data_IF_600470695056
#
_entry.id   IF_600470695056
#
_cell.length_a   1.000
_cell.length_b   1.000
_cell.length_c   1.000
_cell.angle_alpha   90.00
_cell.angle_beta   90.00
_cell.angle_gamma   90.00
#
_symmetry.space_group_name_H-M   'P 1'
#
loop_
_entity.id
_entity.type
_entity.pdbx_description
1 polymer ?
#
# COMPACT_ATOMS: atom_id res chain seq x y z
N UNK A 1 -18.58 -45.64 6.66
CA UNK A 1 -18.83 -44.13 7.08
C UNK A 1 -17.98 -43.13 7.85
N UNK A 2 -17.70 -42.29 6.76
CA UNK A 2 -16.28 -41.46 7.75
C UNK A 2 -17.15 -40.97 8.54
N UNK A 3 -15.91 -40.70 10.26
CA UNK A 3 -16.29 -39.93 11.17
C UNK A 3 -15.78 -38.32 11.26
N UNK A 4 -16.31 -37.38 11.05
CA UNK A 4 -15.86 -35.83 10.68
C UNK A 4 -15.34 -35.82 12.06
N UNK A 5 -14.14 -34.93 12.06
CA UNK A 5 -13.64 -34.53 13.20
C UNK A 5 -13.35 -33.20 13.05
N UNK A 6 -14.23 -32.20 13.64
CA UNK A 6 -14.63 -31.49 13.73
C UNK A 6 -13.31 -30.53 14.49
N UNK A 7 -12.26 -29.82 13.78
CA UNK A 7 -11.23 -28.50 14.42
C UNK A 7 -12.01 -27.83 15.05
N UNK A 8 -11.41 -27.32 16.48
CA UNK A 8 -11.90 -26.47 17.36
C UNK A 8 -11.77 -24.84 16.57
N UNK A 9 -12.64 -24.45 16.06
CA UNK A 9 -12.38 -22.69 15.49
C UNK A 9 -11.87 -21.68 16.60
N UNK A 10 -10.65 -21.36 16.94
CA UNK A 10 -9.63 -20.14 17.50
C UNK A 10 -10.74 -19.08 17.42
N UNK A 11 -11.53 -18.82 18.46
CA UNK A 11 -11.24 -17.28 18.56
C UNK A 11 -10.82 -16.26 19.12
N UNK A 12 -10.65 -15.49 17.83
CA UNK A 12 -9.70 -14.21 18.59
C UNK A 12 -10.53 -13.50 19.84
N UNK A 13 -10.02 -12.96 20.50
CA UNK A 13 -10.19 -12.78 22.12
C UNK A 13 -10.67 -11.09 21.83
N UNK A 14 -11.78 -10.94 21.87
CA UNK A 14 -12.40 -9.47 21.73
C UNK A 14 -11.48 -8.70 22.64
N UNK A 15 -10.33 -8.18 22.50
CA UNK A 15 -10.21 -6.83 23.18
C UNK A 15 -10.92 -6.15 24.35
N UNK A 16 -11.23 -6.23 25.42
CA UNK A 16 -12.18 -4.78 25.71
C UNK A 16 -11.52 -4.10 27.21
N UNK A 17 -11.41 -3.00 26.81
CA UNK A 17 -10.22 -1.95 27.78
C UNK A 17 -11.42 -1.30 28.46
N UNK A 18 -10.83 -1.22 30.15
CA UNK A 18 -11.58 -0.84 31.39
C UNK A 18 -11.32 0.72 30.64
N UNK A 19 -12.52 1.64 30.91
CA UNK A 19 -12.96 2.49 30.53
C UNK A 19 -12.25 3.72 31.71
N UNK A 20 -11.68 3.04 32.68
CA UNK A 20 -11.25 4.10 34.00
C UNK A 20 -9.62 4.61 34.20
N UNK A 21 -9.47 2.95 33.31
CA UNK A 21 -7.28 3.02 33.50
C UNK A 21 -7.57 2.27 32.27
N UNK A 22 -7.68 2.77 30.94
CA UNK A 22 -7.65 2.20 29.85
C UNK A 22 -6.50 0.71 29.90
N UNK A 23 -6.68 -0.49 30.79
CA UNK A 23 -6.12 -1.20 30.37
C UNK A 23 -7.06 -2.80 29.83
N UNK A 24 -6.40 -3.62 29.25
CA UNK A 24 -7.22 -4.72 28.92
C UNK A 24 -7.85 -5.35 30.23
N UNK A 25 -8.62 -5.87 29.98
CA UNK A 25 -9.69 -6.71 31.35
C UNK A 25 -9.20 -8.23 31.02
N UNK A 26 -9.28 -8.58 31.58
CA UNK A 26 -9.49 -10.23 31.34
C UNK A 26 -11.17 -10.84 31.56
N UNK A 27 -11.18 -11.29 30.10
CA UNK A 27 -12.86 -12.07 29.85
C UNK A 27 -12.90 -13.33 30.17
N UNK A 28 -13.71 -13.51 30.94
CA UNK A 28 -14.35 -14.96 31.61
C UNK A 28 -15.89 -15.04 31.07
N UNK A 29 -15.86 -16.10 29.89
CA UNK A 29 -16.92 -16.55 29.19
C UNK A 29 -17.62 -17.62 29.71
N UNK A 30 -18.79 -17.78 30.24
CA UNK A 30 -19.93 -18.56 30.74
C UNK A 30 -20.86 -18.90 29.04
N UNK A 31 -20.35 -20.46 29.03
CA UNK A 31 -21.62 -20.96 28.02
C UNK A 31 -22.87 -21.41 28.68
N UNK A 32 -24.16 -21.50 28.23
CA UNK A 32 -25.43 -21.87 28.77
C UNK A 32 -26.31 -22.20 28.07
N UNK A 33 -27.03 -23.20 27.92
CA UNK A 33 -28.01 -23.73 26.95
C UNK A 33 -28.94 -22.50 26.54
N UNK A 34 -28.53 -21.61 25.27
CA UNK A 34 -29.03 -20.60 24.48
C UNK A 34 -28.09 -19.50 24.62
N UNK A 35 -26.84 -19.62 24.89
CA UNK A 35 -26.17 -18.38 25.28
C UNK A 35 -24.93 -18.47 25.45
N UNK A 36 -24.44 -17.25 25.46
CA UNK A 36 -22.84 -17.02 26.53
C UNK A 36 -23.42 -15.71 27.28
N UNK A 37 -22.82 -15.75 28.65
CA UNK A 37 -22.70 -14.32 29.40
C UNK A 37 -21.39 -13.94 29.15
N UNK A 38 -20.34 -13.40 29.57
CA UNK A 38 -19.24 -12.84 30.01
C UNK A 38 -18.73 -11.39 30.83
N UNK A 39 -18.13 -11.74 31.66
CA UNK A 39 -17.41 -11.16 32.69
C UNK A 39 -16.25 -10.31 32.43
N UNK A 40 -15.98 -9.03 32.62
CA UNK A 40 -14.90 -8.88 32.43
C UNK A 40 -14.50 -7.91 33.70
N UNK A 41 -13.07 -8.16 34.52
CA UNK A 41 -12.75 -8.27 35.67
C UNK A 41 -11.15 -7.32 35.20
N UNK A 42 -11.07 -6.07 35.67
CA UNK A 42 -9.83 -5.29 35.78
C UNK A 42 -8.94 -5.75 37.11
N UNK A 43 -7.81 -6.16 36.97
CA UNK A 43 -7.17 -6.51 38.46
C UNK A 43 -6.66 -5.49 38.97
N UNK A 44 -6.77 -4.13 38.42
CA UNK A 44 -6.32 -2.90 39.27
C UNK A 44 -7.11 -2.13 39.72
N UNK A 45 -8.62 -2.35 38.86
CA UNK A 45 -9.78 -1.36 39.99
C UNK A 45 -10.54 -2.18 40.63
N UNK A 46 -10.32 -3.51 40.98
CA UNK A 46 -11.12 -4.06 42.00
C UNK A 46 -12.55 -4.30 42.33
N UNK A 47 -13.50 -3.98 40.88
CA UNK A 47 -14.72 -3.83 40.79
C UNK A 47 -15.52 -4.75 39.84
N UNK A 48 -16.52 -5.43 40.37
CA UNK A 48 -17.19 -6.51 38.99
C UNK A 48 -18.39 -5.52 38.56
N UNK A 49 -18.70 -5.24 37.68
CA UNK A 49 -19.94 -5.01 36.56
C UNK A 49 -20.35 -6.23 36.07
N UNK A 50 -21.42 -6.64 35.78
CA UNK A 50 -22.67 -7.35 35.16
C UNK A 50 -22.57 -6.47 34.09
N UNK A 51 -22.93 -7.01 32.66
CA UNK A 51 -22.67 -6.56 31.95
C UNK A 51 -23.69 -7.72 30.83
N UNK A 52 -25.11 -7.81 31.00
CA UNK A 52 -26.07 -8.57 30.31
C UNK A 52 -25.88 -7.80 28.61
N UNK A 53 -25.39 -8.93 27.67
CA UNK A 53 -25.46 -8.62 26.26
C UNK A 53 -25.91 -9.99 26.04
N UNK A 54 -27.19 -8.94 25.17
CA UNK A 54 -27.89 -9.99 24.07
C UNK A 54 -27.81 -10.21 23.46
N UNK A 55 -27.83 -11.80 22.93
CA UNK A 55 -27.13 -12.02 21.46
C UNK A 55 -28.28 -11.97 20.15
N UNK A 56 -27.95 -10.33 19.55
CA UNK A 56 -28.49 -10.22 18.42
C UNK A 56 -27.88 -11.23 17.19
N UNK A 57 -28.50 -11.82 16.68
CA UNK A 57 -27.99 -12.77 15.28
C UNK A 57 -27.87 -11.39 14.50
N UNK A 58 -26.42 -11.08 13.86
CA UNK A 58 -25.58 -10.49 13.15
C UNK A 58 -26.76 -10.89 11.52
N UNK A 59 -27.66 -9.53 11.31
CA UNK A 59 -27.86 -9.74 9.79
C UNK A 59 -26.84 -10.24 8.67
N UNK A 60 -27.27 -10.94 7.97
CA UNK A 60 -26.02 -11.40 6.51
C UNK A 60 -25.71 -10.36 6.07
N UNK A 61 -24.31 -10.01 5.80
CA UNK A 61 -23.79 -9.11 5.42
C UNK A 61 -24.10 -9.07 3.85
N UNK A 62 -24.27 -7.90 3.35
CA UNK A 62 -24.31 -7.38 2.17
C UNK A 62 -23.36 -7.50 1.52
N UNK A 63 -23.31 -8.43 0.03
CA UNK A 63 -21.53 -8.43 -0.43
C UNK A 63 -20.36 -7.63 -0.72
N UNK A 64 -19.75 -7.36 0.38
CA UNK A 64 -18.45 -6.48 0.93
C UNK A 64 -17.74 -7.20 0.04
N UNK A 65 -16.86 -6.75 -0.54
CA UNK A 65 -16.28 -6.94 -1.92
C UNK A 65 -15.21 -7.82 -1.00
N UNK A 66 -14.43 -9.58 -0.96
CA UNK A 66 -13.71 -10.22 -0.70
C UNK A 66 -12.31 -8.93 -0.59
N UNK A 67 -11.58 -8.89 0.66
CA UNK A 67 -10.47 -8.29 0.86
C UNK A 67 -9.57 -9.37 -0.10
N UNK A 68 -8.52 -8.94 -1.14
CA UNK A 68 -7.89 -9.54 -1.54
C UNK A 68 -6.80 -10.44 -0.54
N UNK A 69 -6.74 -12.13 -0.47
CA UNK A 69 -6.04 -12.46 0.25
C UNK A 69 -4.83 -12.18 0.21
N UNK A 70 -3.57 -11.57 1.48
CA UNK A 70 -2.76 -11.32 1.81
C UNK A 70 -1.80 -11.82 0.98
N UNK A 71 -1.47 -11.08 -0.06
CA UNK A 71 -0.23 -11.96 -0.87
C UNK A 71 0.56 -11.12 -0.01
N UNK A 72 1.76 -11.95 0.69
CA UNK A 72 3.11 -11.69 1.63
C UNK A 72 3.80 -10.54 0.71
N UNK A 73 4.25 -9.41 2.12
CA UNK A 73 4.55 -8.08 1.40
C UNK A 73 6.30 -8.42 0.97
N UNK A 74 6.43 -8.54 -0.13
CA UNK A 74 8.06 -8.90 -0.49
C UNK A 74 8.64 -7.71 -0.28
N UNK A 75 8.94 -7.76 0.68
CA UNK A 75 9.76 -6.79 1.39
C UNK A 75 11.83 -6.97 1.36
N UNK A 76 11.68 -6.69 -0.24
CA UNK A 76 13.33 -6.79 -0.38
C UNK A 76 14.11 -5.55 -0.26
N UNK A 77 13.23 -4.72 0.50
CA UNK A 77 13.99 -3.07 0.90
C UNK A 77 13.67 -2.03 -0.49
N UNK A 78 13.08 -2.64 -1.30
CA UNK A 78 12.46 -1.71 -2.13
C UNK A 78 10.77 -1.46 -2.14
N UNK A 79 10.16 -1.11 -1.45
CA UNK A 79 8.78 -0.73 -1.35
C UNK A 79 7.83 -1.97 -1.26
N UNK A 80 6.28 -1.81 -1.34
CA UNK A 80 5.34 -3.26 -1.57
C UNK A 80 4.57 -3.01 -2.92
N UNK A 81 5.07 -3.12 -4.15
CA UNK A 81 3.77 -3.00 -4.91
C UNK A 81 2.46 -4.33 -4.86
N UNK A 82 1.89 -3.46 -5.12
CA UNK A 82 0.55 -4.28 -5.11
C UNK A 82 -0.35 -3.55 -6.36
N UNK A 83 -1.44 -3.61 -6.76
CA UNK A 83 -2.52 -3.44 -7.55
C UNK A 83 -2.58 -1.75 -7.79
N UNK A 84 -3.22 -1.25 -6.22
CA UNK A 84 -3.20 0.57 -6.07
C UNK A 84 -1.95 0.60 -6.27
N UNK A 85 -0.35 0.18 -6.66
CA UNK A 85 0.54 1.17 -6.88
C UNK A 85 0.49 1.18 -8.26
N UNK A 86 -0.45 0.71 -9.46
CA UNK A 86 -0.52 0.57 -10.82
C UNK A 86 -1.41 1.32 -11.59
N UNK A 87 -0.95 2.51 -12.28
CA UNK A 87 -1.71 3.00 -12.80
C UNK A 87 -1.75 3.19 -14.49
N UNK A 88 -2.50 2.45 -14.91
CA UNK A 88 -2.27 1.51 -16.34
C UNK A 88 -2.60 2.43 -17.68
N UNK A 89 -3.61 3.37 -17.01
CA UNK A 89 -4.02 4.66 -18.43
C UNK A 89 -3.40 6.05 -17.14
N UNK A 90 -2.26 6.78 -17.42
CA UNK A 90 -2.48 8.07 -17.09
C UNK A 90 -2.79 9.52 -17.73
N UNK A 91 -3.91 9.64 -17.69
CA UNK A 91 -4.42 10.76 -18.49
C UNK A 91 -3.65 12.14 -18.49
N UNK A 92 -2.90 12.04 -18.56
CA UNK A 92 -1.65 13.46 -18.14
C UNK A 92 -1.56 14.04 -19.22
N UNK A 93 -1.58 15.56 -19.49
CA UNK A 93 -1.19 16.15 -20.94
C UNK A 93 0.23 17.20 -21.02
N UNK A 94 0.49 16.86 -19.57
CA UNK A 94 1.85 17.82 -19.41
C UNK A 94 2.44 16.60 -17.72
N UNK A 95 4.13 17.55 -18.12
CA UNK A 95 5.16 16.93 -17.20
C UNK A 95 4.31 17.24 -15.61
N UNK A 96 3.74 18.92 -15.32
CA UNK A 96 3.32 18.68 -13.84
C UNK A 96 1.85 18.12 -13.38
N UNK A 97 0.78 17.70 -15.13
CA UNK A 97 -0.20 16.96 -14.79
C UNK A 97 0.21 15.70 -14.04
N UNK A 98 1.13 15.20 -14.60
CA UNK A 98 1.76 13.99 -14.54
C UNK A 98 2.15 13.67 -13.09
N UNK A 99 2.95 14.45 -12.52
CA UNK A 99 3.33 14.66 -10.75
C UNK A 99 1.97 14.96 -10.29
N UNK A 100 1.13 15.82 -10.47
CA UNK A 100 0.32 15.84 -9.79
C UNK A 100 -0.71 14.63 -9.36
N UNK A 101 -0.86 14.00 -10.30
CA UNK A 101 -1.88 12.81 -10.81
C UNK A 101 -1.27 11.52 -10.02
N UNK A 102 0.55 11.40 -9.24
CA UNK A 102 1.34 10.69 -9.39
C UNK A 102 1.60 10.67 -7.56
N UNK A 103 1.60 12.66 -7.35
CA UNK A 103 1.25 12.75 -6.00
C UNK A 103 -0.10 12.18 -5.72
N UNK A 104 -1.27 12.14 -6.05
CA UNK A 104 -2.44 12.12 -5.63
C UNK A 104 -2.36 10.42 -5.47
N UNK A 105 -2.13 9.41 -6.31
CA UNK A 105 -1.85 8.03 -5.76
C UNK A 105 -1.10 7.86 -4.74
N UNK A 106 0.29 8.56 -4.80
CA UNK A 106 0.67 8.20 -3.51
C UNK A 106 0.35 8.65 -2.01
N UNK A 107 -0.46 10.31 -2.42
CA UNK A 107 -1.17 10.82 -1.21
C UNK A 107 -2.54 9.10 -0.12
N UNK A 108 -3.08 8.84 -1.30
CA UNK A 108 -3.68 7.82 -1.60
C UNK A 108 -3.38 6.17 -0.33
N UNK A 109 -1.91 6.27 -1.13
CA UNK A 109 -0.82 5.10 -0.08
C UNK A 109 -0.21 4.94 0.61
N UNK A 110 -0.58 6.29 0.88
CA UNK A 110 1.09 6.68 2.27
C UNK A 110 0.27 7.21 3.43
N UNK A 111 -1.36 7.88 3.09
CA UNK A 111 -1.93 8.85 4.17
C UNK A 111 -0.83 10.69 4.40
N UNK A 112 -0.07 10.78 3.31
CA UNK A 112 0.10 12.10 3.33
C UNK A 112 0.12 13.14 2.34
N UNK A 113 -0.48 14.31 2.70
CA UNK A 113 -1.06 15.23 2.42
C UNK A 113 -0.50 15.13 0.76
N UNK A 114 -1.34 15.65 -0.08
CA UNK A 114 -0.98 15.24 -2.05
C UNK A 114 -0.54 16.92 -2.12
N UNK A 115 -0.63 17.88 -1.35
CA UNK A 115 0.12 18.83 -1.85
C UNK A 115 1.53 19.06 -1.20
N UNK A 116 1.81 18.66 -0.49
CA UNK A 116 3.08 18.42 0.67
C UNK A 116 3.93 17.33 -0.37
N UNK A 117 3.54 15.33 -0.94
CA UNK A 117 3.75 15.51 -2.09
C UNK A 117 4.08 16.09 -3.47
N UNK A 118 3.39 16.72 -3.83
CA UNK A 118 3.29 17.27 -5.07
C UNK A 118 4.70 18.38 -4.94
N UNK A 119 4.67 19.26 -4.00
CA UNK A 119 5.16 20.43 -3.83
C UNK A 119 7.23 20.26 -4.02
N UNK A 120 7.28 18.56 -3.12
CA UNK A 120 8.20 18.16 -2.76
C UNK A 120 8.99 17.56 -4.12
N UNK A 121 8.56 16.74 -4.95
CA UNK A 121 8.22 16.28 -6.15
C UNK A 121 8.60 17.59 -7.30
N UNK A 122 7.94 18.64 -7.12
CA UNK A 122 8.35 19.77 -8.30
C UNK A 122 9.00 20.18 -8.06
N UNK A 123 9.56 20.48 -6.44
CA UNK A 123 11.03 21.47 -5.92
C UNK A 123 11.92 20.15 -6.64
N UNK A 124 12.18 18.85 -6.63
CA UNK A 124 13.25 18.16 -6.94
C UNK A 124 13.25 17.94 -8.45
N UNK A 125 11.79 18.35 -9.38
CA UNK A 125 11.95 17.78 -11.10
C UNK A 125 12.96 19.74 -11.36
N UNK A 126 12.79 20.45 -10.67
CA UNK A 126 13.47 21.71 -10.98
C UNK A 126 14.99 21.56 -10.74
N UNK A 127 15.39 21.07 -9.91
CA UNK A 127 16.68 20.34 -10.20
C UNK A 127 17.30 20.06 -11.15
N UNK A 128 16.59 19.55 -12.23
CA UNK A 128 17.01 18.62 -13.41
C UNK A 128 15.86 17.65 -13.30
N UNK A 129 15.45 17.44 -14.88
CA UNK A 129 14.94 16.46 -15.10
C UNK A 129 14.98 15.00 -14.59
N UNK A 130 13.72 14.28 -14.03
CA UNK A 130 13.73 12.92 -13.81
C UNK A 130 13.39 12.01 -14.75
N UNK A 131 12.99 12.50 -15.80
CA UNK A 131 13.40 11.52 -17.49
C UNK A 131 14.71 11.14 -17.81
N UNK A 132 15.18 9.87 -17.77
CA UNK A 132 16.67 9.41 -17.88
C UNK A 132 16.32 9.31 -19.43
N UNK A 133 15.66 8.94 -19.64
CA UNK A 133 15.61 8.61 -21.40
C UNK A 133 14.78 7.18 -21.83
N UNK A 134 14.78 6.67 -22.89
CA UNK A 134 14.08 5.44 -23.66
C UNK A 134 12.50 5.86 -23.21
N UNK A 135 11.88 6.80 -22.64
CA UNK A 135 10.48 7.12 -22.50
C UNK A 135 10.11 6.87 -21.01
N UNK A 136 11.36 6.58 -20.78
CA UNK A 136 11.29 6.36 -19.08
C UNK A 136 11.36 7.92 -17.65
N UNK A 137 10.79 7.93 -16.91
CA UNK A 137 11.00 8.51 -15.90
C UNK A 137 10.67 8.09 -14.49
N UNK A 138 11.75 8.65 -13.51
CA UNK A 138 11.92 8.21 -12.23
C UNK A 138 11.29 9.51 -11.30
N UNK A 139 9.98 10.17 -11.08
CA UNK A 139 10.32 11.16 -10.17
C UNK A 139 10.81 10.56 -8.73
N UNK A 140 11.03 11.06 -8.05
CA UNK A 140 11.19 10.70 -6.64
C UNK A 140 11.23 12.02 -5.62
N UNK A 141 11.14 11.48 -4.33
CA UNK A 141 11.70 12.75 -3.36
C UNK A 141 11.48 11.89 -1.56
N UNK A 142 12.00 12.85 -1.20
CA UNK A 142 11.87 12.01 0.44
C UNK A 142 10.78 13.19 0.96
N UNK A 143 10.30 12.51 1.45
CA UNK A 143 8.85 13.03 2.48
C UNK A 143 9.74 12.64 4.43
N UNK A 144 8.80 13.84 4.63
CA UNK A 144 9.57 13.93 6.65
C UNK A 144 8.05 12.93 6.78
N UNK A 145 8.27 12.25 8.18
CA UNK A 145 7.13 11.46 8.68
C UNK A 145 6.31 10.21 7.45
N UNK A 146 7.33 10.01 6.70
CA UNK A 146 6.76 8.51 6.18
C UNK A 146 8.14 7.24 6.43
N UNK A 147 7.63 6.14 7.05
CA UNK A 147 7.71 4.98 7.68
C UNK A 147 8.78 4.43 6.94
N UNK A 148 8.26 3.83 5.80
CA UNK A 148 8.86 3.18 5.03
C UNK A 148 8.74 3.98 3.03
N UNK A 149 9.47 3.10 2.47
CA UNK A 149 9.28 3.62 0.86
C UNK A 149 8.01 3.11 0.02
N UNK A 150 7.43 4.19 -0.75
CA UNK A 150 5.83 3.14 -1.32
C UNK A 150 6.69 3.54 -3.01
N UNK A 151 5.95 3.16 -3.84
CA UNK A 151 6.57 3.40 -5.23
C UNK A 151 4.85 3.09 -5.39
N UNK A 152 5.10 4.20 -7.32
CA UNK A 152 4.12 4.35 -7.92
C UNK A 152 4.21 3.66 -9.44
N UNK A 153 3.70 3.19 -9.82
CA UNK A 153 4.05 2.88 -11.89
C UNK A 153 2.96 3.30 -12.51
N UNK A 154 3.25 4.28 -13.32
CA UNK A 154 2.09 4.51 -14.17
C UNK A 154 2.67 4.45 -15.55
N UNK A 155 1.82 4.21 -16.27
CA UNK A 155 1.92 4.47 -17.88
C UNK A 155 1.00 5.07 -18.56
N UNK A 156 1.11 6.10 -19.08
CA UNK A 156 0.40 7.26 -19.68
C UNK A 156 -0.35 7.07 -21.17
N UNK A 157 -1.09 7.29 -21.22
CA UNK A 157 -2.38 6.84 -21.93
C UNK A 157 -1.50 7.53 -23.59
N UNK A 158 -0.54 8.81 -23.45
CA UNK A 158 0.09 9.32 -24.34
C UNK A 158 1.10 9.83 -23.96
N UNK A 159 2.35 9.53 -24.77
CA UNK A 159 3.49 9.95 -24.66
C UNK A 159 3.97 11.45 -23.93
N UNK A 160 4.24 11.75 -22.70
CA UNK A 160 4.56 13.02 -22.28
C UNK A 160 6.08 13.76 -22.22
N UNK A 161 6.06 15.01 -22.57
CA UNK A 161 7.28 15.82 -22.87
C UNK A 161 7.70 16.11 -21.24
N UNK A 162 9.20 15.59 -21.39
CA UNK A 162 9.49 15.60 -19.70
C UNK A 162 10.99 16.03 -19.20
N UNK A 163 11.04 16.84 -20.25
CA UNK A 163 12.34 17.38 -20.63
C UNK A 163 13.52 16.37 -20.32
N UNK A 164 13.43 14.81 -21.12
CA UNK A 164 14.55 13.85 -20.59
C UNK A 164 15.87 14.24 -21.49
N UNK A 165 16.88 13.25 -20.76
CA UNK A 165 18.29 13.68 -20.99
C UNK A 165 18.65 13.48 -22.50
N UNK A 166 17.20 12.45 -22.92
CA UNK A 166 17.68 11.87 -24.53
C UNK A 166 16.18 13.04 -25.38
N UNK A 167 15.82 13.95 -24.88
CA UNK A 167 14.80 14.42 -25.37
C UNK A 167 13.40 13.66 -26.18
N UNK A 168 13.35 12.27 -25.47
CA UNK A 168 12.28 11.55 -25.99
C UNK A 168 11.65 12.01 -24.85
N UNK A 169 10.04 11.84 -25.67
CA UNK A 169 8.97 11.85 -24.50
C UNK A 169 8.78 11.09 -23.45
N UNK A 170 7.95 10.76 -22.24
CA UNK A 170 7.99 9.85 -21.62
C UNK A 170 6.14 8.82 -21.26
N UNK A 171 6.85 7.39 -21.52
CA UNK A 171 5.28 7.04 -21.35
C UNK A 171 5.18 5.92 -20.70
N UNK A 172 6.39 5.76 -19.16
CA UNK A 172 6.77 4.97 -18.46
C UNK A 172 6.98 5.69 -17.16
N UNK A 173 6.31 5.50 -16.19
CA UNK A 173 6.72 6.75 -14.81
C UNK A 173 6.97 5.48 -13.60
N UNK A 174 7.93 5.28 -12.95
CA UNK A 174 8.24 4.98 -11.70
C UNK A 174 8.10 6.27 -10.20
N UNK A 175 7.31 6.14 -9.71
CA UNK A 175 7.56 6.77 -8.46
C UNK A 175 8.44 6.88 -7.44
N UNK A 176 9.44 6.99 -6.69
CA UNK A 176 9.61 6.60 -5.37
C UNK A 176 9.29 8.11 -4.62
N UNK A 177 8.94 7.48 -3.56
CA UNK A 177 8.96 8.30 -2.29
C UNK A 177 9.67 7.64 -1.43
N UNK A 178 10.46 7.95 -0.50
CA UNK A 178 11.17 7.21 0.83
C UNK A 178 10.96 8.45 1.96
N UNK A 179 11.21 7.61 3.63
CA UNK A 179 11.80 8.62 4.67
C UNK A 179 13.14 9.35 4.36
N UNK A 180 12.72 10.79 5.20
CA UNK A 180 14.45 11.40 5.22
C UNK A 180 15.32 10.67 5.87
N UNK A 181 14.50 9.62 7.17
CA UNK A 181 15.84 9.47 7.70
C UNK A 181 16.92 8.41 7.41
N UNK A 182 16.37 7.94 6.19
CA UNK A 182 17.13 7.05 5.30
C UNK A 182 17.30 6.99 3.67
N UNK A 183 18.96 8.14 3.86
CA UNK A 183 18.45 7.92 2.67
C UNK A 183 19.29 7.13 1.56
N UNK A 184 19.90 5.53 2.75
CA UNK A 184 20.45 4.81 1.60
C UNK A 184 19.70 4.04 0.93
N UNK A 185 18.57 4.00 1.98
CA UNK A 185 17.27 3.14 1.36
C UNK A 185 16.46 3.99 -0.11
N UNK A 186 16.95 4.81 0.09
CA UNK A 186 16.12 6.14 -0.99
C UNK A 186 17.25 5.63 -2.54
N UNK A 187 18.43 5.75 -1.76
CA UNK A 187 19.25 5.58 -3.06
C UNK A 187 19.78 3.58 -3.48
N UNK A 188 19.59 2.97 -2.61
CA UNK A 188 18.57 1.75 -3.00
C UNK A 188 17.95 1.07 -3.90
N UNK A 189 16.90 1.70 -3.53
CA UNK A 189 15.63 1.84 -4.14
C UNK A 189 15.70 2.33 -5.48
N UNK A 190 16.32 3.46 -5.67
CA UNK A 190 16.39 4.08 -7.11
C UNK A 190 16.97 3.65 -7.89
N UNK A 191 18.53 2.97 -7.21
CA UNK A 191 19.41 2.26 -8.22
C UNK A 191 18.94 1.09 -8.75
N UNK A 192 17.94 0.30 -7.95
CA UNK A 192 17.28 -0.97 -8.24
C UNK A 192 15.85 -0.47 -9.27
N UNK A 193 15.03 0.82 -9.40
CA UNK A 193 13.98 0.98 -10.23
C UNK A 193 14.65 1.76 -11.24
N UNK A 194 16.15 1.89 -11.45
CA UNK A 194 16.91 2.07 -12.56
C UNK A 194 17.38 0.91 -13.43
N UNK A 195 17.88 0.35 -13.01
CA UNK A 195 18.29 -1.04 -13.40
C UNK A 195 17.06 -1.68 -14.27
N UNK A 196 15.99 -1.98 -13.66
CA UNK A 196 14.53 -2.57 -13.85
C UNK A 196 14.33 -1.46 -15.77
N UNK A 197 14.12 -0.18 -15.22
CA UNK A 197 13.81 0.42 -16.74
C UNK A 197 15.10 0.33 -17.61
N UNK A 198 15.83 0.17 -17.18
CA UNK A 198 16.87 -0.06 -18.27
C UNK A 198 16.73 -1.38 -19.08
N UNK A 199 16.09 -2.32 -18.70
CA UNK A 199 15.77 -3.46 -19.11
C UNK A 199 14.62 -3.03 -20.14
N UNK A 200 15.13 -3.59 -21.63
CA UNK A 200 14.46 -2.89 -23.00
C UNK A 200 13.49 -4.12 -22.86
N UNK A 201 13.43 -5.57 -22.55
CA UNK A 201 12.56 -6.31 -22.54
C UNK A 201 11.38 -6.03 -21.46
N UNK A 202 11.73 -5.56 -20.47
CA UNK A 202 11.36 -5.12 -19.46
C UNK A 202 9.99 -4.17 -19.67
N UNK A 203 10.74 -3.38 -20.24
CA UNK A 203 10.31 -2.35 -20.61
C UNK A 203 9.19 -2.34 -22.07
N UNK A 204 9.64 -2.77 -23.05
CA UNK A 204 8.48 -3.17 -24.05
C UNK A 204 7.06 -4.25 -23.19
N UNK A 205 7.13 -5.07 -22.39
CA UNK A 205 6.46 -6.20 -21.74
C UNK A 205 5.49 -5.29 -20.93
N UNK A 206 6.00 -3.98 -19.56
CA UNK A 206 5.29 -3.06 -19.74
C UNK A 206 4.27 -2.55 -20.58
N UNK A 207 4.49 -1.76 -21.44
CA UNK A 207 4.27 -1.19 -22.99
C UNK A 207 2.79 -2.03 -23.38
N UNK A 208 3.23 -3.44 -23.82
CA UNK A 208 2.05 -3.70 -24.29
C UNK A 208 1.09 -4.71 -23.43
N UNK A 209 1.66 -4.49 -22.27
CA UNK A 209 0.69 -5.18 -20.76
C UNK A 209 -0.91 -4.22 -21.04
N UNK A 210 -2.16 -4.63 -21.08
CA UNK A 210 -2.77 -3.77 -20.81
C UNK A 210 -3.79 -4.49 -19.64
N UNK A 211 -3.33 -5.09 -19.20
CA UNK A 211 -4.31 -5.62 -17.85
C UNK A 211 -3.24 -4.74 -16.40
N UNK A 212 -3.89 -4.58 -15.49
CA UNK A 212 -3.11 -3.53 -14.14
C UNK A 212 -2.67 -4.71 -13.51
N UNK A 213 -3.11 -6.10 -13.65
CA UNK A 213 -3.40 -7.30 -12.42
C UNK A 213 -1.25 -7.95 -13.12
N UNK A 214 -1.94 -7.79 -14.70
CA UNK A 214 -0.65 -7.89 -15.92
C UNK A 214 1.18 -7.23 -15.48
N UNK A 215 0.73 -6.24 -15.18
CA UNK A 215 1.42 -4.76 -14.91
C UNK A 215 2.08 -5.54 -13.64
N UNK A 216 1.31 -4.99 -12.81
CA UNK A 216 1.80 -5.51 -11.32
C UNK A 216 2.42 -6.76 -11.08
N UNK A 217 2.18 -8.21 -11.80
CA UNK A 217 2.58 -9.73 -11.96
C UNK A 217 3.71 -9.09 -12.39
N UNK A 218 4.22 -8.71 -13.66
CA UNK A 218 5.35 -8.59 -14.54
C UNK A 218 6.25 -7.74 -13.45
N UNK A 219 6.16 -6.71 -12.57
CA UNK A 219 6.72 -5.78 -11.89
C UNK A 219 7.46 -6.57 -10.57
N UNK A 220 6.14 -7.01 -9.87
CA UNK A 220 6.55 -8.26 -8.99
C UNK A 220 7.49 -9.23 -9.28
N UNK A 221 7.45 -9.95 -10.11
CA UNK A 221 8.67 -10.92 -10.44
C UNK A 221 9.98 -10.14 -10.81
N UNK A 222 10.40 -8.84 -11.60
CA UNK A 222 11.24 -7.90 -11.81
C UNK A 222 11.83 -7.20 -10.63
N UNK A 223 11.04 -7.26 -9.18
CA UNK A 223 11.58 -6.58 -8.01
C UNK A 223 12.22 -8.01 -7.45
N UNK A 224 11.68 -9.19 -7.98
CA UNK A 224 12.13 -10.40 -7.11
C UNK A 224 13.75 -11.09 -7.74
N UNK A 225 13.56 -10.78 -8.73
CA UNK A 225 14.86 -11.33 -9.13
C UNK A 225 16.34 -10.55 -9.49
#
# INVERSE_FOLDING_TARGET
>A
MPVIHHSPLRMDAIQAWCPRCYRETEQTVEWVEGGATSTHWCNRCLSPREVSVQVVRKPAPSPVALAPRAVSPLWNGVGIITPHCIISNLGAGSKTGALSLLAKQAAALSGHDQKEIYRVLEARERLGSTGVGNGVAIPHARIAGLHHPYIVFARTVHPIHFDSVDEQPVDLMFLLLSPERDPALHLKALSRISRLLHDHDLCQKLRQTESRDGLCGLLIDAFSA
#
